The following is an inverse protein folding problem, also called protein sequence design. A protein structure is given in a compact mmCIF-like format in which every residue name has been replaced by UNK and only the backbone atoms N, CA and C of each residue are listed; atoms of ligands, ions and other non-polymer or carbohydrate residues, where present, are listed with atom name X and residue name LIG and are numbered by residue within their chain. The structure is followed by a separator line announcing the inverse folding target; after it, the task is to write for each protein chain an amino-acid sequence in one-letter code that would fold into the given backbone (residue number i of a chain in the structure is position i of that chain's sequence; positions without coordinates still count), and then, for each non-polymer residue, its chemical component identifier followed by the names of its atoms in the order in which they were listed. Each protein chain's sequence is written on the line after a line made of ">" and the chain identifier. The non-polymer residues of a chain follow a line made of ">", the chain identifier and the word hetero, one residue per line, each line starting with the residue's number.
data_IF_896484045492
#
_entry.id   IF_896484045492
#
_cell.length_a   1.000
_cell.length_b   1.000
_cell.length_c   1.000
_cell.angle_alpha   90.00
_cell.angle_beta   90.00
_cell.angle_gamma   90.00
#
_symmetry.space_group_name_H-M   'P 1'
#
loop_
_entity.id
_entity.type
_entity.pdbx_description
1 polymer ?
#
# COMPACT_ATOMS: atom_id res chain seq x y z
N UNK A 1 -33.04 -79.24 -37.93
CA UNK A 1 -32.00 -78.04 -36.88
C UNK A 1 -31.89 -76.84 -37.78
N UNK A 2 -31.37 -76.02 -37.74
CA UNK A 2 -30.50 -74.82 -38.47
C UNK A 2 -32.06 -73.63 -38.78
N UNK A 3 -32.76 -72.98 -38.38
CA UNK A 3 -33.33 -71.67 -38.59
C UNK A 3 -32.91 -70.84 -37.98
N UNK A 4 -32.75 -70.30 -36.56
CA UNK A 4 -32.84 -69.57 -35.45
C UNK A 4 -31.73 -68.85 -35.53
N UNK A 5 -30.18 -69.28 -36.45
CA UNK A 5 -29.30 -68.59 -35.98
C UNK A 5 -28.69 -67.48 -36.63
N UNK A 6 -29.09 -67.21 -37.57
CA UNK A 6 -29.49 -65.57 -38.05
C UNK A 6 -29.89 -64.37 -37.69
N UNK A 7 -30.98 -64.76 -36.96
CA UNK A 7 -31.68 -63.82 -36.14
C UNK A 7 -31.34 -63.40 -35.27
N UNK A 8 -30.54 -64.72 -34.19
CA UNK A 8 -29.47 -64.00 -32.94
C UNK A 8 -28.44 -63.44 -33.41
N UNK A 9 -27.74 -63.45 -34.65
CA UNK A 9 -26.72 -62.85 -35.23
C UNK A 9 -27.03 -61.20 -35.55
N UNK A 10 -28.19 -61.17 -36.00
CA UNK A 10 -28.40 -59.48 -36.22
C UNK A 10 -28.88 -59.04 -35.32
N UNK A 11 -29.64 -59.65 -34.40
CA UNK A 11 -29.82 -58.91 -32.92
C UNK A 11 -28.84 -58.42 -32.26
N UNK A 12 -28.11 -59.40 -32.36
CA UNK A 12 -26.64 -59.00 -31.50
C UNK A 12 -25.31 -58.26 -32.02
N UNK A 13 -25.88 -57.84 -33.52
CA UNK A 13 -25.26 -56.93 -34.22
C UNK A 13 -25.45 -55.53 -33.79
N UNK A 14 -26.63 -55.75 -34.00
CA UNK A 14 -28.03 -54.58 -33.44
C UNK A 14 -27.60 -54.25 -32.05
N UNK A 15 -27.78 -54.57 -31.17
CA UNK A 15 -27.21 -54.47 -29.79
C UNK A 15 -25.66 -53.81 -29.74
N UNK A 16 -24.59 -54.34 -30.30
CA UNK A 16 -23.27 -53.97 -30.37
C UNK A 16 -23.18 -52.33 -30.83
N UNK A 17 -23.98 -52.62 -32.09
CA UNK A 17 -24.24 -50.97 -32.84
C UNK A 17 -24.71 -50.09 -31.86
N UNK A 18 -25.52 -50.44 -31.35
CA UNK A 18 -26.20 -49.50 -30.07
C UNK A 18 -25.79 -48.80 -28.87
N UNK A 19 -24.42 -50.29 -28.31
CA UNK A 19 -23.75 -49.70 -27.53
C UNK A 19 -22.40 -49.28 -27.92
N UNK A 20 -22.17 -49.29 -29.03
CA UNK A 20 -20.78 -48.57 -29.45
C UNK A 20 -21.49 -46.81 -29.92
N UNK A 21 -23.01 -46.27 -30.07
CA UNK A 21 -23.06 -45.28 -30.73
C UNK A 21 -23.61 -44.79 -28.92
N UNK A 22 -23.50 -45.34 -28.22
CA UNK A 22 -23.60 -44.56 -26.25
C UNK A 22 -22.63 -44.54 -25.99
N UNK A 23 -21.61 -45.31 -26.23
CA UNK A 23 -20.22 -45.09 -25.54
C UNK A 23 -19.23 -44.14 -25.98
N UNK A 24 -19.96 -43.26 -27.00
CA UNK A 24 -18.91 -41.97 -27.43
C UNK A 24 -19.51 -40.46 -27.04
N UNK A 25 -19.29 -40.83 -25.18
CA UNK A 25 -19.35 -39.61 -24.50
C UNK A 25 -18.38 -38.60 -25.33
N UNK A 26 -18.56 -37.52 -25.38
CA UNK A 26 -17.36 -36.42 -25.79
C UNK A 26 -16.46 -36.00 -24.51
N UNK A 27 -15.38 -36.29 -24.43
CA UNK A 27 -14.59 -35.81 -22.84
C UNK A 27 -14.98 -34.62 -22.79
N UNK A 28 -15.20 -33.97 -21.72
CA UNK A 28 -16.00 -32.83 -21.55
C UNK A 28 -14.69 -31.90 -21.54
N UNK A 29 -14.35 -30.51 -22.19
CA UNK A 29 -13.10 -29.72 -22.60
C UNK A 29 -13.06 -29.14 -21.16
N UNK A 30 -12.32 -29.02 -20.77
CA UNK A 30 -11.28 -28.06 -19.56
C UNK A 30 -12.37 -28.58 -18.14
N UNK A 31 -11.92 -28.53 -16.90
CA UNK A 31 -11.80 -28.16 -15.79
C UNK A 31 -12.45 -26.65 -15.24
N UNK A 32 -13.42 -26.97 -14.31
CA UNK A 32 -13.77 -26.01 -13.61
C UNK A 32 -13.74 -26.56 -12.14
N UNK A 33 -13.17 -25.93 -11.09
CA UNK A 33 -12.93 -26.93 -9.64
C UNK A 33 -14.05 -25.98 -8.96
N UNK A 34 -14.71 -26.70 -8.08
CA UNK A 34 -16.02 -26.20 -6.86
C UNK A 34 -15.02 -25.58 -6.19
N UNK A 35 -13.15 -25.89 -5.59
CA UNK A 35 -12.68 -24.76 -4.39
C UNK A 35 -12.12 -23.63 -5.17
N UNK A 36 -12.93 -22.73 -5.83
CA UNK A 36 -12.15 -21.30 -5.97
C UNK A 36 -12.69 -20.61 -5.02
N UNK A 37 -11.27 -19.72 -4.59
CA UNK A 37 -11.87 -18.56 -3.52
C UNK A 37 -10.52 -17.65 -3.37
N UNK A 38 -10.78 -17.00 -2.67
CA UNK A 38 -9.82 -15.85 -2.62
C UNK A 38 -9.01 -16.50 -1.50
N UNK A 39 -7.32 -16.07 -1.49
CA UNK A 39 -6.38 -16.46 -0.42
C UNK A 39 -6.65 -15.84 0.55
N UNK A 40 -6.89 -14.58 0.86
CA UNK A 40 -7.09 -13.72 1.83
C UNK A 40 -8.63 -13.58 1.75
N UNK A 41 -9.33 -13.63 2.81
CA UNK A 41 -9.96 -13.77 3.66
C UNK A 41 -10.49 -13.63 5.16
N UNK A 42 -10.24 -12.78 5.65
CA UNK A 42 -11.21 -10.93 5.25
C UNK A 42 -10.12 -10.30 4.16
N UNK A 43 -10.36 -9.83 3.61
CA UNK A 43 -9.19 -8.86 2.94
C UNK A 43 -9.41 -7.14 3.27
N UNK A 44 -8.25 -6.73 3.74
CA UNK A 44 -8.41 -5.20 4.87
C UNK A 44 -7.94 -4.57 3.69
N UNK A 45 -8.67 -3.52 4.34
CA UNK A 45 -8.49 -2.38 2.68
C UNK A 45 -8.50 -0.89 3.86
N UNK A 46 -7.46 -0.11 3.86
CA UNK A 46 -7.20 1.23 4.64
C UNK A 46 -8.04 2.50 3.40
N UNK A 47 -8.91 2.99 3.89
CA UNK A 47 -9.21 3.87 3.82
C UNK A 47 -8.31 4.89 2.94
N UNK A 48 -8.12 5.35 1.75
CA UNK A 48 -7.67 6.45 0.58
C UNK A 48 -6.20 5.79 0.31
N UNK A 49 -5.78 4.69 0.79
CA UNK A 49 -4.54 3.56 0.05
C UNK A 49 -5.44 2.80 -0.91
N UNK A 50 -4.70 2.58 -1.99
CA UNK A 50 -4.93 2.39 -2.68
C UNK A 50 -4.03 0.18 -2.76
N UNK A 51 -5.48 -0.68 -2.99
CA UNK A 51 -4.66 -1.67 -2.06
C UNK A 51 -5.25 -2.69 -3.52
N UNK A 52 -4.57 -4.06 -3.61
CA UNK A 52 -4.68 -5.03 -4.78
C UNK A 52 -4.17 -6.56 -4.12
N UNK A 53 -5.47 -7.33 -4.77
CA UNK A 53 -5.50 -8.95 -4.18
C UNK A 53 -4.35 -9.84 -5.42
N UNK A 54 -4.39 -10.66 -4.69
CA UNK A 54 -3.72 -12.13 -5.75
C UNK A 54 -5.11 -12.02 -6.76
N UNK A 55 -5.04 -12.71 -7.49
CA UNK A 55 -6.37 -13.55 -8.46
C UNK A 55 -6.73 -14.45 -7.47
N UNK A 56 -7.61 -15.00 -8.23
CA UNK A 56 -8.35 -16.76 -7.41
C UNK A 56 -7.70 -17.13 -7.35
N UNK A 57 -7.59 -18.16 -6.13
CA UNK A 57 -6.76 -19.51 -6.28
C UNK A 57 -7.89 -20.48 -7.25
N UNK A 58 -7.77 -21.21 -8.12
CA UNK A 58 -8.53 -21.64 -9.02
C UNK A 58 -8.60 -23.37 -9.12
N UNK A 59 -7.14 -23.87 -8.39
CA UNK A 59 -7.47 -25.42 -7.68
C UNK A 59 -7.53 -26.22 -9.02
N UNK A 60 -6.25 -25.62 -9.97
CA UNK A 60 -6.25 -26.72 -11.50
C UNK A 60 -7.92 -26.24 -12.19
N UNK A 61 -8.53 -25.16 -12.54
CA UNK A 61 -9.69 -25.53 -13.08
C UNK A 61 -8.64 -24.54 -14.59
N UNK A 62 -9.30 -24.67 -15.33
CA UNK A 62 -8.78 -24.40 -17.11
C UNK A 62 -8.71 -22.97 -17.28
N UNK A 63 -7.79 -22.28 -17.30
CA UNK A 63 -7.63 -20.98 -17.59
C UNK A 63 -7.95 -20.95 -19.11
N UNK A 64 -8.26 -19.33 -19.28
CA UNK A 64 -8.52 -18.14 -18.47
C UNK A 64 -9.89 -18.36 -17.76
N UNK A 65 -9.72 -18.14 -16.15
CA UNK A 65 -10.90 -17.73 -15.76
C UNK A 65 -11.75 -16.29 -15.81
N UNK A 66 -12.99 -15.86 -16.04
CA UNK A 66 -13.52 -15.08 -16.37
C UNK A 66 -14.31 -14.84 -15.30
N UNK A 67 -14.13 -13.05 -14.46
CA UNK A 67 -14.95 -12.84 -13.57
C UNK A 67 -15.92 -12.04 -13.86
N UNK A 68 -16.98 -11.69 -13.24
CA UNK A 68 -17.93 -11.20 -13.40
C UNK A 68 -19.26 -10.52 -11.71
N UNK A 69 -18.60 -9.49 -11.28
CA UNK A 69 -19.10 -9.11 -10.20
C UNK A 69 -20.71 -8.54 -10.29
N UNK A 70 -21.37 -9.66 -9.47
CA UNK A 70 -22.91 -9.80 -9.23
C UNK A 70 -24.28 -8.99 -7.97
N UNK A 71 -23.19 -8.75 -6.82
CA UNK A 71 -23.85 -7.79 -5.63
C UNK A 71 -22.48 -7.65 -4.88
N UNK A 72 -22.54 -6.71 -4.02
CA UNK A 72 -21.88 -6.36 -3.07
C UNK A 72 -22.75 -5.92 -1.82
N UNK A 73 -22.68 -6.17 -0.43
CA UNK A 73 -23.62 -5.83 0.60
C UNK A 73 -22.65 -5.44 1.67
N UNK A 74 -23.02 -4.52 2.59
CA UNK A 74 -22.62 -4.02 3.84
C UNK A 74 -23.20 -5.38 4.96
N UNK A 75 -22.46 -5.93 5.35
CA UNK A 75 -22.61 -6.86 6.39
C UNK A 75 -23.54 -6.67 7.93
N UNK A 76 -23.71 -5.42 8.56
CA UNK A 76 -24.04 -4.61 8.92
C UNK A 76 -25.62 -4.85 8.63
N UNK A 77 -25.79 -4.22 7.45
CA UNK A 77 -27.27 -4.26 7.89
C UNK A 77 -27.99 -5.31 6.45
N UNK A 78 -26.93 -6.40 6.02
CA UNK A 78 -27.44 -6.87 4.50
C UNK A 78 -28.22 -6.03 3.32
N UNK A 79 -27.82 -4.92 3.23
CA UNK A 79 -28.47 -3.94 2.00
C UNK A 79 -27.23 -3.99 1.42
N UNK A 80 -27.80 -3.66 0.04
CA UNK A 80 -27.15 -3.21 -0.82
C UNK A 80 -25.91 -2.28 -0.83
N UNK A 81 -24.77 -2.61 -1.13
CA UNK A 81 -23.46 -1.26 -1.47
C UNK A 81 -23.09 -0.69 -2.46
N UNK A 82 -23.46 -1.19 -3.24
CA UNK A 82 -23.01 -0.76 -4.94
C UNK A 82 -23.36 0.45 -4.93
N UNK A 83 -23.91 1.35 -4.44
CA UNK A 83 -24.18 3.24 -4.14
C UNK A 83 -22.87 3.32 -3.58
N UNK A 84 -22.73 2.38 -2.79
CA UNK A 84 -20.98 3.19 -1.99
C UNK A 84 -19.58 2.64 -2.79
N UNK A 85 -20.05 1.42 -2.71
CA UNK A 85 -18.60 0.34 -3.52
C UNK A 85 -18.13 0.82 -4.61
N UNK A 86 -19.41 0.97 -5.67
CA UNK A 86 -19.12 1.09 -6.83
C UNK A 86 -19.28 2.48 -7.57
N UNK A 87 -19.55 3.32 -6.98
CA UNK A 87 -19.94 4.90 -7.35
C UNK A 87 -18.76 5.40 -7.85
N UNK A 88 -19.00 5.99 -8.53
CA UNK A 88 -17.59 6.91 -9.22
C UNK A 88 -17.55 7.75 -8.16
N UNK A 89 -16.32 8.08 -8.08
CA UNK A 89 -15.68 9.42 -7.35
C UNK A 89 -14.63 10.42 -7.67
N UNK A 90 -14.50 11.36 -7.32
CA UNK A 90 -14.06 11.93 -8.00
C UNK A 90 -12.11 11.97 -6.65
N UNK A 91 -11.19 11.60 -7.11
CA UNK A 91 -10.21 11.68 -6.50
C UNK A 91 -8.72 12.25 -7.69
N UNK A 92 -7.98 12.91 -6.71
CA UNK A 92 -7.12 12.68 -7.26
C UNK A 92 -5.36 12.09 -7.39
N UNK A 93 -5.01 11.77 -8.73
CA UNK A 93 -4.29 11.31 -9.24
C UNK A 93 -2.90 11.81 -9.85
N UNK A 94 -1.89 11.16 -9.86
CA UNK A 94 -0.90 11.75 -11.10
C UNK A 94 -1.40 10.95 -12.54
N UNK A 95 -0.76 11.59 -13.32
CA UNK A 95 -1.19 11.55 -14.82
C UNK A 95 -0.05 11.19 -15.35
N UNK A 96 1.36 11.16 -15.20
CA UNK A 96 2.77 11.07 -15.42
C UNK A 96 3.44 10.29 -14.12
N UNK A 97 4.71 10.52 -14.63
CA UNK A 97 5.94 10.08 -13.05
C UNK A 97 6.43 11.38 -12.81
N UNK A 98 6.31 11.72 -11.22
CA UNK A 98 6.90 12.89 -10.61
C UNK A 98 8.32 12.69 -10.16
N UNK A 99 9.10 13.67 -9.90
CA UNK A 99 10.22 13.24 -9.59
C UNK A 99 10.83 14.65 -9.15
N UNK A 100 12.33 14.92 -8.78
CA UNK A 100 12.38 15.65 -7.92
C UNK A 100 12.63 17.13 -9.04
N UNK A 101 12.71 16.95 -10.29
CA UNK A 101 13.34 18.09 -11.35
C UNK A 101 11.43 18.85 -11.54
N UNK A 102 10.32 17.97 -10.64
CA UNK A 102 9.10 19.04 -10.53
C UNK A 102 9.35 19.80 -9.11
N UNK A 103 10.37 20.87 -9.18
CA UNK A 103 10.74 21.29 -7.77
C UNK A 103 9.81 22.36 -7.29
N UNK A 104 8.54 22.66 -8.04
CA UNK A 104 7.53 23.52 -8.09
C UNK A 104 6.52 23.25 -7.17
N UNK A 105 5.57 23.51 -6.49
CA UNK A 105 3.78 23.28 -7.06
C UNK A 105 3.59 23.46 -7.78
N UNK A 106 3.91 24.14 -9.10
CA UNK A 106 3.17 24.69 -10.12
C UNK A 106 3.58 23.25 -10.97
N UNK A 107 4.84 23.14 -11.26
CA UNK A 107 4.97 21.98 -12.01
C UNK A 107 4.58 20.66 -11.25
N UNK A 108 4.86 20.47 -10.12
CA UNK A 108 3.40 19.19 -9.59
C UNK A 108 2.27 18.97 -9.96
N UNK A 109 1.75 20.22 -9.96
CA UNK A 109 0.30 20.51 -10.38
C UNK A 109 0.01 19.88 -11.74
N UNK A 110 1.02 20.39 -12.82
CA UNK A 110 0.98 19.88 -14.33
C UNK A 110 0.86 18.76 -13.83
N UNK A 111 1.57 17.64 -13.29
CA UNK A 111 1.64 15.96 -13.08
C UNK A 111 -0.03 15.46 -12.48
N UNK A 112 -0.40 16.16 -11.76
CA UNK A 112 -1.48 15.74 -10.97
C UNK A 112 -3.12 16.10 -12.43
N UNK A 113 -3.71 15.03 -12.32
CA UNK A 113 -5.01 15.22 -12.66
C UNK A 113 -6.34 15.16 -11.68
N UNK A 114 -7.38 15.23 -11.94
CA UNK A 114 -8.98 14.64 -11.27
C UNK A 114 -8.90 13.43 -12.13
N UNK A 115 -9.22 12.54 -11.17
CA UNK A 115 -10.18 11.08 -11.61
C UNK A 115 -11.11 10.53 -11.03
N UNK A 116 -11.77 10.28 -12.24
CA UNK A 116 -13.54 9.68 -11.59
C UNK A 116 -13.29 8.10 -11.63
N UNK A 117 -12.76 7.58 -10.66
CA UNK A 117 -12.83 5.93 -10.23
C UNK A 117 -13.87 5.72 -8.74
N UNK A 118 -13.92 4.20 -9.12
CA UNK A 118 -14.94 3.51 -7.93
C UNK A 118 -14.11 2.79 -6.71
N UNK A 119 -14.57 2.86 -5.69
CA UNK A 119 -13.73 2.68 -4.61
C UNK A 119 -13.29 0.99 -4.91
N UNK A 120 -13.94 0.24 -5.45
CA UNK A 120 -13.86 -1.35 -5.70
C UNK A 120 -14.01 -1.41 -7.02
N UNK A 121 -13.11 -2.75 -7.77
CA UNK A 121 -13.41 -3.24 -9.21
C UNK A 121 -12.86 -4.40 -9.16
N UNK A 122 -13.36 -5.09 -9.21
CA UNK A 122 -12.75 -6.77 -9.68
C UNK A 122 -12.40 -7.04 -10.87
N UNK A 123 -10.74 -7.56 -11.50
CA UNK A 123 -10.29 -7.60 -13.12
C UNK A 123 -11.60 -8.92 -13.42
N UNK A 124 -11.62 -8.38 -14.35
CA UNK A 124 -12.50 -9.27 -15.72
C UNK A 124 -12.35 -10.66 -15.71
N UNK A 125 -10.48 -10.84 -15.60
CA UNK A 125 -9.85 -12.32 -15.98
C UNK A 125 -9.30 -12.29 -14.87
N UNK A 126 -9.16 -13.38 -14.22
CA UNK A 126 -8.56 -13.92 -12.47
C UNK A 126 -9.12 -13.29 -11.74
N UNK A 127 -10.11 -12.63 -11.23
CA UNK A 127 -10.93 -11.96 -10.16
C UNK A 127 -9.76 -11.23 -9.35
N UNK A 128 -9.06 -10.83 -9.40
CA UNK A 128 -8.22 -9.79 -8.37
C UNK A 128 -9.12 -8.62 -8.14
N UNK A 129 -9.05 -8.52 -6.98
CA UNK A 129 -9.49 -7.21 -6.44
C UNK A 129 -8.53 -6.08 -6.60
N UNK A 130 -9.71 -5.40 -6.75
CA UNK A 130 -8.65 -3.53 -6.67
C UNK A 130 -9.40 -3.01 -6.07
N UNK A 131 -9.04 -2.46 -5.19
CA UNK A 131 -9.14 -0.64 -4.21
C UNK A 131 -8.50 0.56 -4.96
N UNK A 132 -9.08 1.60 -5.03
CA UNK A 132 -8.57 2.49 -5.16
C UNK A 132 -8.54 3.58 -4.11
N UNK A 133 -7.88 4.97 -3.63
CA UNK A 133 -8.37 6.05 -3.05
C UNK A 133 -9.58 6.47 -2.84
N UNK A 134 -10.57 5.76 -3.49
CA UNK A 134 -11.76 6.48 -3.63
C UNK A 134 -12.59 5.51 -2.12
N UNK A 135 -11.94 5.02 -1.67
CA UNK A 135 -12.19 4.09 -0.38
C UNK A 135 -12.21 5.19 0.48
N UNK A 136 -11.41 6.65 0.77
CA UNK A 136 -11.70 7.26 1.58
C UNK A 136 -12.84 7.83 2.05
N UNK A 137 -14.03 7.43 0.75
CA UNK A 137 -15.47 7.92 1.29
C UNK A 137 -16.22 6.53 1.57
N UNK A 138 -15.54 5.22 1.61
CA UNK A 138 -16.73 4.00 2.09
C UNK A 138 -16.29 4.12 3.33
N UNK A 139 -17.66 3.85 4.09
CA UNK A 139 -17.51 4.11 5.95
C UNK A 139 -16.81 2.86 6.43
N UNK A 140 -16.34 2.78 7.25
CA UNK A 140 -15.78 1.65 8.16
C UNK A 140 -16.53 0.46 8.48
N UNK A 141 -16.37 -0.90 7.78
CA UNK A 141 -16.94 -1.80 8.20
C UNK A 141 -16.59 -3.03 7.49
N UNK A 142 -17.53 -3.99 7.41
CA UNK A 142 -17.27 -5.17 6.85
C UNK A 142 -18.37 -5.04 5.69
N UNK A 143 -18.11 -5.51 4.25
CA UNK A 143 -18.72 -5.79 3.13
C UNK A 143 -18.57 -7.46 2.39
N UNK A 144 -19.23 -7.65 2.05
CA UNK A 144 -19.26 -8.84 1.36
C UNK A 144 -19.43 -8.76 -0.47
N UNK A 145 -19.38 -9.95 -0.91
CA UNK A 145 -19.96 -9.75 -2.52
C UNK A 145 -20.05 -11.23 -2.83
N UNK A 146 -20.88 -10.95 -4.35
CA UNK A 146 -20.61 -12.55 -4.94
C UNK A 146 -20.03 -12.26 -6.42
N UNK A 147 -19.81 -13.09 -7.07
CA UNK A 147 -19.30 -13.29 -8.41
C UNK A 147 -19.66 -14.47 -9.10
N UNK A 148 -19.72 -14.29 -10.16
CA UNK A 148 -20.13 -15.19 -11.32
C UNK A 148 -18.79 -15.88 -11.80
N UNK A 149 -18.11 -16.73 -11.77
CA UNK A 149 -16.66 -17.72 -12.79
C UNK A 149 -17.22 -18.52 -13.74
N UNK A 150 -16.34 -18.45 -14.58
CA UNK A 150 -16.83 -19.23 -16.00
C UNK A 150 -14.95 -19.28 -16.69
N UNK A 151 -14.81 -20.25 -17.11
CA UNK A 151 -14.21 -20.85 -18.29
C UNK A 151 -15.04 -21.38 -19.36
N UNK A 152 -13.92 -21.91 -20.25
CA UNK A 152 -15.05 -23.00 -21.30
C UNK A 152 -15.71 -24.04 -20.90
N UNK A 153 -15.32 -24.35 -19.53
CA UNK A 153 -16.04 -25.67 -18.84
C UNK A 153 -17.40 -25.43 -18.70
N UNK A 154 -17.31 -24.05 -18.02
CA UNK A 154 -18.66 -24.30 -17.68
C UNK A 154 -18.75 -22.39 -16.46
N UNK A 155 -19.70 -22.59 -15.85
CA UNK A 155 -19.91 -20.85 -15.11
C UNK A 155 -21.02 -21.59 -13.56
N UNK A 156 -19.93 -20.89 -12.59
CA UNK A 156 -20.82 -20.59 -11.48
C UNK A 156 -20.85 -19.69 -10.56
N UNK A 157 -21.34 -19.74 -9.76
CA UNK A 157 -21.64 -18.38 -8.87
C UNK A 157 -21.18 -18.71 -7.12
N UNK A 158 -19.99 -18.08 -7.11
CA UNK A 158 -19.52 -17.59 -5.74
C UNK A 158 -20.27 -16.96 -4.86
N UNK A 159 -21.26 -17.25 -4.03
CA UNK A 159 -21.75 -16.26 -2.74
C UNK A 159 -20.91 -15.87 -1.60
N UNK A 160 -20.97 -14.79 -1.20
CA UNK A 160 -19.98 -14.46 -0.55
C UNK A 160 -18.37 -14.52 -0.41
N UNK A 161 -18.23 -14.34 -1.80
CA UNK A 161 -16.92 -15.14 -2.38
C UNK A 161 -15.89 -14.39 -1.45
N UNK A 162 -15.80 -12.99 -1.05
CA UNK A 162 -14.74 -12.70 0.03
C UNK A 162 -15.27 -11.58 1.04
N UNK A 163 -15.22 -11.79 2.60
CA UNK A 163 -15.27 -10.68 3.12
C UNK A 163 -13.84 -9.65 3.17
N UNK A 164 -14.89 -7.98 2.75
CA UNK A 164 -13.93 -6.74 2.77
C UNK A 164 -14.16 -5.92 4.33
N UNK A 165 -12.86 -5.89 4.48
CA UNK A 165 -12.71 -5.07 6.22
C UNK A 165 -12.28 -3.57 5.44
N UNK A 166 -13.11 -2.58 5.61
CA UNK A 166 -12.42 -1.39 5.67
C UNK A 166 -12.33 -0.67 6.84
N UNK A 167 -11.06 -0.50 6.87
CA UNK A 167 -10.52 0.44 8.15
C UNK A 167 -9.80 1.51 8.11
N UNK A 168 -9.65 2.51 9.31
CA UNK A 168 -9.52 4.12 8.73
C UNK A 168 -7.39 3.61 8.47
N UNK A 169 -6.94 4.72 7.65
CA UNK A 169 -5.81 4.51 7.37
C UNK A 169 -4.46 5.04 8.74
N UNK A 170 -3.50 4.23 8.57
CA UNK A 170 -2.78 4.94 9.13
C UNK A 170 -2.32 6.00 8.83
N UNK A 171 -2.29 7.34 9.43
CA UNK A 171 -1.35 8.45 9.07
C UNK A 171 -0.22 8.41 8.05
N UNK A 172 0.49 7.41 9.24
CA UNK A 172 2.16 7.37 8.53
C UNK A 172 2.26 5.74 9.24
N UNK A 173 3.39 5.64 8.54
CA UNK A 173 4.20 4.29 8.57
C UNK A 173 5.65 4.56 8.85
N UNK A 174 6.46 4.16 9.94
CA UNK A 174 7.56 3.37 9.71
C UNK A 174 8.16 2.28 9.66
N UNK A 175 8.99 2.81 8.93
CA UNK A 175 9.31 1.40 7.64
C UNK A 175 10.88 1.14 8.17
N UNK A 176 12.05 2.14 8.56
CA UNK A 176 13.51 1.65 8.55
C UNK A 176 13.66 2.59 10.05
N UNK A 177 14.60 2.58 10.75
CA UNK A 177 15.48 3.11 11.85
C UNK A 177 16.87 2.17 12.42
N UNK A 178 17.85 3.52 11.88
CA UNK A 178 19.24 3.17 12.36
C UNK A 178 19.70 4.37 13.32
N UNK A 179 20.47 3.92 13.62
CA UNK A 179 21.67 5.00 14.79
C UNK A 179 22.90 4.47 14.81
N UNK A 180 23.79 5.37 15.06
CA UNK A 180 25.12 5.31 15.77
C UNK A 180 25.72 6.37 15.37
N UNK A 181 26.78 6.33 16.03
CA UNK A 181 27.82 7.76 16.40
C UNK A 181 28.96 8.10 15.36
N UNK A 182 29.48 9.08 15.48
CA UNK A 182 30.58 9.58 14.40
C UNK A 182 31.24 10.70 15.10
N UNK A 183 32.47 10.61 14.85
CA UNK A 183 33.55 11.89 15.27
C UNK A 183 32.93 13.08 14.39
N UNK A 184 33.27 14.31 14.61
CA UNK A 184 32.88 15.37 13.78
C UNK A 184 33.13 15.62 12.30
N UNK A 185 34.11 14.70 11.73
CA UNK A 185 34.10 14.79 10.39
C UNK A 185 33.65 13.55 9.35
N UNK A 186 33.13 12.73 10.40
CA UNK A 186 32.48 11.53 10.01
C UNK A 186 32.97 10.55 8.96
N UNK A 187 33.67 10.34 9.61
CA UNK A 187 34.90 9.44 9.22
C UNK A 187 35.06 8.24 9.89
N UNK A 188 35.23 8.26 11.18
CA UNK A 188 35.11 6.39 11.89
C UNK A 188 33.41 6.85 12.28
N UNK A 189 32.91 5.94 12.24
CA UNK A 189 31.39 5.33 12.61
C UNK A 189 31.16 4.36 13.42
N UNK A 190 30.13 4.03 14.70
CA UNK A 190 30.02 3.12 15.57
C UNK A 190 28.81 2.87 15.79
N UNK A 191 28.41 1.82 14.93
CA UNK A 191 26.85 1.39 15.07
C UNK A 191 26.28 0.97 16.61
N UNK A 192 25.04 1.84 16.76
CA UNK A 192 24.31 1.49 17.83
C UNK A 192 23.20 0.87 18.04
N UNK A 193 22.58 0.19 18.81
CA UNK A 193 21.16 -0.39 18.90
C UNK A 193 19.90 0.59 18.90
N UNK A 194 19.06 -0.16 17.67
CA UNK A 194 17.76 1.07 17.07
C UNK A 194 17.49 1.07 18.15
N UNK A 195 17.11 0.15 19.25
CA UNK A 195 16.36 0.78 20.54
C UNK A 195 16.68 1.84 21.50
N UNK A 196 18.51 2.35 21.18
CA UNK A 196 18.13 3.86 21.85
C UNK A 196 18.10 4.97 21.10
N UNK A 197 17.17 4.89 19.81
CA UNK A 197 16.67 5.74 19.06
C UNK A 197 14.91 5.58 19.07
N UNK A 198 14.26 6.63 20.03
CA UNK A 198 12.88 5.97 19.54
C UNK A 198 12.15 7.09 18.73
N UNK A 199 11.17 7.34 18.75
CA UNK A 199 10.46 7.22 17.04
C UNK A 199 8.48 7.95 17.04
N UNK A 200 8.28 8.83 18.02
CA UNK A 200 7.10 8.66 18.22
C UNK A 200 6.60 9.95 17.17
N UNK A 201 5.67 9.54 16.31
CA UNK A 201 4.48 10.09 15.26
C UNK A 201 3.05 10.61 15.45
N UNK A 202 2.71 11.37 15.59
CA UNK A 202 1.28 11.78 16.29
C UNK A 202 1.02 12.98 14.81
N UNK A 203 -0.38 12.91 14.45
CA UNK A 203 -0.87 13.24 13.25
C UNK A 203 -2.18 14.35 14.40
N UNK A 204 -2.43 15.42 13.46
CA UNK A 204 -2.99 16.64 14.34
C UNK A 204 -3.82 16.74 12.57
N UNK A 205 -5.27 16.16 11.93
CA UNK A 205 -5.74 16.89 11.14
C UNK A 205 -6.49 18.34 10.64
N UNK A 206 -6.40 18.43 11.59
CA UNK A 206 -7.23 20.42 11.40
C UNK A 206 -5.78 21.24 11.35
N UNK A 207 -4.80 20.82 11.83
CA UNK A 207 -3.45 21.90 11.32
C UNK A 207 -2.95 22.00 10.27
N UNK A 208 -1.92 23.12 10.09
CA UNK A 208 -1.38 23.00 8.48
C UNK A 208 -0.66 22.05 8.51
N UNK A 209 -1.08 21.75 6.81
CA UNK A 209 -0.01 20.80 6.11
C UNK A 209 1.88 21.05 6.04
N UNK A 210 1.95 20.27 7.15
CA UNK A 210 3.23 20.37 7.44
C UNK A 210 4.12 18.77 8.38
N UNK A 211 5.12 18.69 8.47
CA UNK A 211 5.54 17.64 9.24
C UNK A 211 7.14 18.46 9.63
N UNK A 212 6.67 18.37 11.23
CA UNK A 212 7.84 19.11 12.17
C UNK A 212 8.70 17.75 13.21
N UNK A 213 9.86 17.97 12.43
CA UNK A 213 11.05 16.98 13.57
C UNK A 213 11.11 17.68 14.56
N UNK A 214 11.43 17.06 15.66
CA UNK A 214 11.90 17.36 17.09
C UNK A 214 12.73 16.40 17.53
N UNK A 215 14.08 16.89 17.89
CA UNK A 215 14.87 16.04 18.87
C UNK A 215 15.20 16.30 20.22
N UNK A 216 14.85 14.76 20.83
CA UNK A 216 15.36 15.60 22.47
C UNK A 216 15.89 13.99 22.96
N UNK A 217 17.15 14.88 23.99
CA UNK A 217 17.88 14.12 24.44
C UNK A 217 17.12 12.62 25.89
N UNK A 218 17.69 11.86 26.09
CA UNK A 218 17.41 11.17 27.43
C UNK A 218 16.73 12.05 28.76
N UNK A 219 16.95 12.69 28.52
CA UNK A 219 16.05 13.92 29.59
C UNK A 219 15.08 14.51 29.00
N UNK A 220 14.68 14.39 28.06
CA UNK A 220 13.50 15.33 27.18
C UNK A 220 14.00 16.62 26.94
N UNK A 221 15.12 17.16 27.27
CA UNK A 221 15.95 18.37 26.22
C UNK A 221 15.55 18.16 25.31
N UNK A 222 15.20 19.67 24.38
CA UNK A 222 15.29 19.73 23.00
C UNK A 222 16.68 19.94 22.72
N UNK A 223 17.06 19.48 21.33
CA UNK A 223 18.30 19.96 21.05
C UNK A 223 18.05 21.20 19.82
N UNK A 224 18.66 22.37 19.36
CA UNK A 224 18.01 23.57 19.01
C UNK A 224 18.49 23.55 17.40
N UNK A 225 18.01 23.32 16.64
CA UNK A 225 18.48 23.30 14.89
C UNK A 225 18.51 24.72 14.36
N UNK A 226 17.67 26.02 15.04
CA UNK A 226 17.94 27.19 14.84
C UNK A 226 19.80 27.58 15.18
N UNK A 227 20.32 26.89 16.11
CA UNK A 227 22.00 26.84 16.47
C UNK A 227 22.89 26.40 15.56
N UNK A 228 22.27 25.29 15.00
CA UNK A 228 23.08 23.81 13.83
C UNK A 228 23.40 22.48 14.97
N UNK A 229 22.87 22.76 16.12
CA UNK A 229 22.64 21.29 17.02
C UNK A 229 22.43 20.03 16.50
N UNK A 230 21.06 20.71 15.18
CA UNK A 230 21.07 19.25 14.25
C UNK A 230 21.20 19.79 12.96
N UNK A 231 21.80 18.96 12.28
CA UNK A 231 21.80 19.10 10.40
C UNK A 231 21.60 18.00 9.79
N UNK A 232 21.19 18.07 8.37
CA UNK A 232 21.71 17.35 7.81
C UNK A 232 22.52 16.19 7.46
N UNK A 233 22.53 15.03 7.73
CA UNK A 233 23.95 14.25 7.39
C UNK A 233 24.71 14.46 5.62
N UNK A 234 25.67 15.04 5.99
CA UNK A 234 26.82 15.07 5.11
C UNK A 234 27.02 14.05 4.07
N UNK A 235 26.60 14.27 2.73
CA UNK A 235 26.54 13.29 1.96
C UNK A 235 25.51 12.16 1.87
N UNK A 236 24.24 12.42 2.18
CA UNK A 236 23.22 11.99 2.54
C UNK A 236 21.83 12.43 2.06
N UNK A 237 20.73 11.77 2.07
CA UNK A 237 19.47 12.48 2.07
C UNK A 237 19.10 13.21 3.30
N UNK A 238 18.11 13.70 3.38
CA UNK A 238 17.34 14.13 4.63
C UNK A 238 15.63 14.98 3.94
N UNK A 239 14.82 15.15 4.63
CA UNK A 239 13.51 15.25 4.01
C UNK A 239 13.34 16.76 3.09
N UNK A 240 14.30 17.87 3.07
CA UNK A 240 13.99 18.49 2.10
C UNK A 240 14.52 17.83 0.68
N UNK A 241 15.48 17.01 0.57
CA UNK A 241 15.87 16.35 -0.64
C UNK A 241 14.78 15.17 -1.05
N UNK A 242 13.31 14.97 -0.34
CA UNK A 242 11.76 14.54 -0.39
C UNK A 242 10.92 15.27 -1.03
N UNK A 243 11.30 16.53 -0.26
CA UNK A 243 10.10 17.43 -0.38
C UNK A 243 11.21 19.31 -0.75
N UNK A 244 11.25 19.31 -2.37
CA UNK A 244 11.64 20.11 -3.40
C UNK A 244 10.80 21.58 -2.70
N UNK A 245 9.57 21.37 -2.32
CA UNK A 245 8.87 22.39 -2.79
C UNK A 245 8.24 23.56 -1.99
N UNK A 246 9.30 23.32 -0.32
CA UNK A 246 8.77 24.50 0.83
C UNK A 246 10.63 24.39 1.17
N UNK A 247 10.89 25.58 1.71
CA UNK A 247 12.20 25.50 2.08
C UNK A 247 11.79 24.79 4.05
N UNK A 248 13.59 24.63 4.35
CA UNK A 248 12.74 24.20 5.77
C UNK A 248 12.85 25.46 6.70
N UNK A 249 11.71 25.27 7.01
CA UNK A 249 12.01 26.43 8.50
C UNK A 249 13.11 25.78 9.55
N UNK A 250 14.04 26.36 10.25
CA UNK A 250 14.62 26.15 11.92
C UNK A 250 13.63 26.63 12.99
N UNK A 251 13.69 26.41 14.14
CA UNK A 251 13.02 27.09 15.15
C UNK A 251 14.36 27.05 16.45
N UNK A 252 14.03 26.87 17.12
CA UNK A 252 14.77 27.02 18.47
C UNK A 252 14.87 25.31 19.10
N UNK A 253 13.71 24.47 18.52
CA UNK A 253 13.32 23.16 19.03
C UNK A 253 12.77 22.45 17.69
N UNK A 254 12.51 22.76 16.42
CA UNK A 254 11.93 21.86 15.40
C UNK A 254 12.49 21.78 14.09
N UNK A 255 13.11 21.33 12.93
CA UNK A 255 12.76 21.83 11.61
C UNK A 255 11.66 21.42 11.32
N UNK A 256 10.94 22.25 10.72
CA UNK A 256 9.69 22.16 9.86
C UNK A 256 9.59 22.00 8.79
N UNK A 257 8.92 21.28 7.79
CA UNK A 257 8.62 21.36 6.39
C UNK A 257 7.26 20.99 6.47
N UNK A 258 6.88 22.10 4.74
CA UNK A 258 5.48 22.21 4.34
C UNK A 258 5.74 21.10 3.49
N UNK A 259 4.37 20.90 2.81
CA UNK A 259 3.89 20.24 1.89
C UNK A 259 3.05 20.43 0.74
N UNK A 260 2.96 19.82 -0.45
CA UNK A 260 2.10 20.12 -1.17
C UNK A 260 0.47 19.25 -0.87
N UNK A 261 -0.44 20.41 -1.06
CA UNK A 261 -1.86 19.78 -0.54
C UNK A 261 -2.22 19.05 -1.93
N UNK A 262 -3.23 17.55 -1.94
CA UNK A 262 -3.93 17.33 -2.79
C UNK A 262 -2.83 16.43 -3.55
N UNK A 263 -1.86 15.92 -3.20
CA UNK A 263 -0.97 15.06 -3.08
C UNK A 263 -1.42 13.28 -2.91
N UNK A 264 -1.32 12.56 -3.29
CA UNK A 264 -2.16 11.45 -3.08
C UNK A 264 -1.62 10.11 -2.24
N UNK A 265 0.05 10.73 -1.83
CA UNK A 265 1.04 9.93 -0.54
C UNK A 265 1.94 11.40 -0.37
N UNK A 266 2.64 11.26 0.10
CA UNK A 266 3.89 11.37 0.85
C UNK A 266 5.12 9.98 1.40
N UNK A 267 7.14 10.27 0.76
CA UNK A 267 7.11 10.88 0.00
C UNK A 267 6.50 11.04 -1.15
N UNK A 268 6.31 12.18 -2.40
CA UNK A 268 5.80 11.80 -3.67
C UNK A 268 6.31 11.23 -4.92
N UNK A 269 7.66 11.49 -4.85
CA UNK A 269 8.55 10.46 -5.36
C UNK A 269 9.30 9.30 -4.93
N UNK A 270 10.28 8.63 -5.70
CA UNK A 270 10.70 7.14 -4.86
C UNK A 270 12.51 7.65 -5.03
N UNK A 271 12.95 8.97 -5.92
CA UNK A 271 14.27 9.39 -5.61
C UNK A 271 14.56 10.17 -5.25
N UNK A 272 15.86 10.85 -3.93
CA UNK A 272 16.29 11.94 -3.66
C UNK A 272 16.66 12.76 -4.61
N UNK A 273 16.86 14.17 -4.41
CA UNK A 273 17.55 14.94 -5.25
C UNK A 273 18.92 15.19 -4.81
N UNK A 274 19.39 14.33 -6.21
CA UNK A 274 21.15 14.42 -5.69
C UNK A 274 21.41 13.47 -5.12
N UNK A 275 20.57 12.49 -4.67
CA UNK A 275 20.95 11.11 -4.09
C UNK A 275 20.79 9.54 -4.62
N UNK A 276 21.33 9.13 -5.74
CA UNK A 276 20.79 7.91 -6.12
C UNK A 276 20.88 6.52 -5.59
N UNK A 277 20.23 5.85 -5.70
CA UNK A 277 20.35 4.43 -4.95
C UNK A 277 19.88 4.53 -3.44
N UNK A 278 19.17 5.65 -2.91
CA UNK A 278 18.88 5.57 -1.40
C UNK A 278 17.15 4.98 -1.56
N UNK A 279 17.03 4.17 -0.62
CA UNK A 279 15.44 3.58 -0.23
C UNK A 279 14.80 5.19 -0.52
N UNK A 280 13.17 5.02 -0.90
CA UNK A 280 12.55 6.33 -0.78
C UNK A 280 11.91 6.80 0.28
N UNK A 281 12.11 8.01 0.69
CA UNK A 281 12.01 8.64 1.86
C UNK A 281 13.22 8.60 3.06
N UNK A 282 13.93 7.75 2.93
CA UNK A 282 14.93 7.77 4.01
C UNK A 282 15.70 8.76 4.36
N UNK A 283 15.42 9.82 5.80
CA UNK A 283 16.20 10.65 5.93
C UNK A 283 16.92 10.85 6.93
N UNK A 284 18.30 11.06 6.74
CA UNK A 284 19.37 11.01 7.47
C UNK A 284 20.23 12.59 8.56
N UNK A 285 19.78 12.30 9.82
CA UNK A 285 20.41 13.99 10.28
C UNK A 285 21.21 13.55 11.27
N UNK A 286 21.87 14.63 11.62
CA UNK A 286 23.45 14.09 13.04
C UNK A 286 22.45 15.36 14.32
N UNK A 287 22.72 14.64 15.43
CA UNK A 287 23.29 15.88 16.00
C UNK A 287 24.79 15.82 16.53
N UNK A 288 25.08 17.35 16.25
CA UNK A 288 26.08 17.95 16.60
C UNK A 288 26.91 17.03 17.41
N UNK A 289 28.15 16.87 17.83
CA UNK A 289 28.85 16.51 18.82
C UNK A 289 29.42 17.36 20.03
N UNK A 290 29.56 18.14 19.57
CA UNK A 290 29.65 19.35 20.49
C UNK A 290 28.59 20.02 21.49
N UNK A 291 27.53 19.36 21.38
CA UNK A 291 26.30 19.72 22.20
C UNK A 291 25.87 18.39 22.46
N UNK A 292 26.52 17.05 22.46
CA UNK A 292 26.57 16.13 23.44
C UNK A 292 27.41 15.87 24.20
N UNK A 293 26.73 15.14 25.51
CA UNK A 293 27.57 14.53 26.63
C UNK A 293 28.82 13.94 26.24
N UNK A 294 28.57 12.96 25.36
CA UNK A 294 29.69 11.81 24.61
C UNK A 294 30.57 12.82 23.55
N UNK A 295 30.47 14.12 23.13
CA UNK A 295 31.22 14.07 22.51
C UNK A 295 31.25 13.78 21.26
N UNK A 296 30.57 12.88 20.79
CA UNK A 296 30.38 12.52 19.34
C UNK A 296 29.00 12.77 18.67
N UNK A 297 29.12 13.16 17.33
CA UNK A 297 27.62 12.96 16.47
C UNK A 297 26.94 11.97 16.57
N UNK A 298 25.56 12.59 17.28
CA UNK A 298 24.75 11.47 17.32
C UNK A 298 23.83 11.07 16.12
N UNK A 299 23.82 10.29 14.78
CA UNK A 299 23.12 10.52 13.89
C UNK A 299 22.15 9.29 13.79
N UNK A 300 21.21 10.06 13.44
CA UNK A 300 19.91 9.39 13.49
C UNK A 300 18.90 8.89 12.06
N UNK A 301 18.88 8.05 11.93
CA UNK A 301 18.29 7.50 10.25
C UNK A 301 17.15 6.93 10.81
N UNK A 302 15.84 7.21 9.67
CA UNK A 302 14.58 6.71 9.77
C UNK A 302 13.98 7.07 8.51
N UNK A 303 12.93 6.13 8.01
CA UNK A 303 12.28 6.08 6.77
C UNK A 303 10.65 6.14 7.24
N UNK A 304 9.80 7.62 6.86
CA UNK A 304 8.52 7.45 7.60
C UNK A 304 7.75 7.62 6.06
N UNK A 305 6.75 6.87 5.67
CA UNK A 305 5.41 7.08 4.97
C UNK A 305 4.77 7.81 5.52
N UNK A 306 4.26 9.19 4.59
CA UNK A 306 3.06 9.57 5.28
C UNK A 306 2.15 9.47 4.74
N UNK A 307 0.54 8.55 4.99
CA UNK A 307 -0.25 8.15 3.94
C UNK A 307 -1.55 9.12 4.17
N UNK A 308 -1.47 10.10 4.85
CA UNK A 308 -2.35 11.19 5.02
C UNK A 308 -1.49 12.62 4.50
N UNK A 309 -2.19 13.08 3.53
CA UNK A 309 -1.56 13.93 2.83
C UNK A 309 -2.28 15.86 3.45
N UNK A 310 -2.65 15.94 4.62
CA UNK A 310 -3.91 17.16 5.24
C UNK A 310 -3.23 16.59 6.74
N UNK A 311 -2.95 18.43 7.00
CA UNK A 311 -3.05 18.09 8.41
C UNK A 311 -1.25 18.54 9.05
N UNK A 312 -1.37 18.19 10.11
CA UNK A 312 0.42 18.34 10.79
C UNK A 312 0.67 16.65 11.29
N UNK A 313 2.01 16.66 10.81
CA UNK A 313 2.47 15.71 11.47
C UNK A 313 3.78 15.93 12.47
N UNK A 314 4.27 15.65 13.92
CA UNK A 314 4.93 15.52 14.63
C UNK A 314 5.61 14.72 14.93
N UNK A 315 6.58 14.42 14.49
CA UNK A 315 8.13 13.44 14.78
C UNK A 315 9.02 14.37 16.08
N UNK A 316 8.65 12.91 17.09
CA UNK A 316 9.59 13.15 18.33
C UNK A 316 10.59 11.49 18.11
N UNK A 317 11.81 12.55 17.88
CA UNK A 317 12.97 11.39 18.32
C UNK A 317 13.85 11.82 19.21
N UNK A 318 13.53 10.58 20.20
CA UNK A 318 14.52 10.92 21.45
C UNK A 318 15.74 9.71 21.38
N UNK A 319 16.89 10.29 21.66
CA UNK A 319 18.04 8.95 21.68
C UNK A 319 18.64 9.43 23.08
N UNK A 320 18.29 7.93 23.15
CA UNK A 320 18.03 7.71 24.43
C UNK A 320 19.64 7.34 25.54
N UNK A 321 20.72 7.11 24.71
CA UNK A 321 22.24 7.44 25.26
C UNK A 321 22.87 8.80 25.28
N UNK A 322 22.39 9.47 24.74
CA UNK A 322 23.01 11.44 25.24
C UNK A 322 22.32 12.01 25.92
N UNK A 323 23.05 13.16 26.62
CA UNK A 323 22.38 14.20 27.16
C UNK A 323 22.68 15.47 26.26
N UNK A 324 21.99 16.32 25.95
CA UNK A 324 22.49 18.06 25.28
C UNK A 324 23.05 18.76 26.22
N UNK A 325 24.37 18.76 25.76
CA UNK A 325 25.05 20.26 26.50
C UNK A 325 24.78 21.67 25.28
N UNK A 326 24.70 22.50 26.06
CA UNK A 326 24.30 23.99 25.39
C UNK A 326 25.13 24.33 24.24
#
# INVERSE_FOLDING_TARGET
>A
MFKNKNSLLASLFLALTLLAIYGCQKVPKGFISDNIFYAINPFVVSQGITTVSTGLVIDGSTTPLNVKLLAVRDMATGKDASGILLKLDTIRVFKGNVDYNDSTVALLNQKLKDSTLAPFSINSIGGRLQFTQATKFVPLGNYNFDIQVSNIRGTKTLTNACKITVQGASPDTLTYLAYNHSDSKFTAFVGQPASLLDLKITHNPAGPDKIIYVWKDKKGQYFNPSKGEITGRPLRPNWADWDPYYPVAKTDTSLEYGYPAGVPQMPIFNEAKGYSGFGTGISYYSIAGAHTDIGFNANTTFTINYNLTKGTFVVVVTVKDVVRVP
#
